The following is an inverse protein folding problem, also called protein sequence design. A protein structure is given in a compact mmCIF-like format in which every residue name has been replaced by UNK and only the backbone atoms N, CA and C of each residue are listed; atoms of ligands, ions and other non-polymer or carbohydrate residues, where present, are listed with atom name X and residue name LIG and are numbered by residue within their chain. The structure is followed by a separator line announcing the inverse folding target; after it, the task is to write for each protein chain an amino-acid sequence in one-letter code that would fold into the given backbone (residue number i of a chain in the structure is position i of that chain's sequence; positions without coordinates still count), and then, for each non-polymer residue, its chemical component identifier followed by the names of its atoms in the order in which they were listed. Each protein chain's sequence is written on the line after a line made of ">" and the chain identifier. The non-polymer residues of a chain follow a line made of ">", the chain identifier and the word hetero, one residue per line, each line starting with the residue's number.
data_IF_150540993105
#
_entry.id   IF_150540993105
#
_cell.length_a   1.000
_cell.length_b   1.000
_cell.length_c   1.000
_cell.angle_alpha   90.00
_cell.angle_beta   90.00
_cell.angle_gamma   90.00
#
_symmetry.space_group_name_H-M   'P 1'
#
loop_
_entity.id
_entity.type
_entity.pdbx_description
1 polymer ?
#
# COMPACT_ATOMS: atom_id res chain seq x y z
N UNK A 1 -20.37 -26.66 27.18
CA UNK A 1 -20.27 -25.43 27.11
C UNK A 1 -19.30 -25.20 25.65
N UNK A 2 -20.04 -25.66 24.33
CA UNK A 2 -18.77 -25.24 22.84
C UNK A 2 -19.02 -23.52 22.49
N UNK A 3 -18.19 -23.41 22.38
CA UNK A 3 -18.29 -21.77 21.81
C UNK A 3 -18.26 -22.15 19.99
N UNK A 4 -19.03 -21.56 19.60
CA UNK A 4 -19.40 -20.72 18.33
C UNK A 4 -18.51 -20.40 18.06
N UNK A 5 -17.22 -20.99 16.88
CA UNK A 5 -16.20 -19.87 16.13
C UNK A 5 -17.42 -19.35 15.50
N UNK A 6 -17.87 -17.73 15.11
CA UNK A 6 -18.53 -17.37 13.62
C UNK A 6 -17.44 -17.65 13.14
N UNK A 7 -16.93 -17.84 11.87
CA UNK A 7 -16.34 -17.75 10.88
C UNK A 7 -16.66 -16.66 9.80
N UNK A 8 -16.48 -15.85 9.87
CA UNK A 8 -17.15 -14.45 9.28
C UNK A 8 -16.03 -14.85 8.03
N UNK A 9 -16.80 -15.84 6.49
CA UNK A 9 -16.22 -15.71 5.70
C UNK A 9 -17.06 -14.24 4.84
N UNK A 10 -16.03 -13.68 4.42
CA UNK A 10 -16.40 -12.18 3.92
C UNK A 10 -16.30 -12.88 2.14
N UNK A 11 -17.24 -13.68 1.62
CA UNK A 11 -17.74 -13.59 0.13
C UNK A 11 -16.99 -12.12 -0.54
N UNK A 12 -15.90 -12.26 -1.46
CA UNK A 12 -15.56 -11.68 -2.30
C UNK A 12 -17.08 -11.99 -3.66
N UNK A 13 -17.20 -10.93 -3.60
CA UNK A 13 -18.56 -11.28 -4.88
C UNK A 13 -17.83 -11.95 -6.07
N UNK A 14 -18.08 -13.17 -6.73
CA UNK A 14 -17.69 -14.13 -7.76
C UNK A 14 -18.20 -13.01 -8.97
N UNK A 15 -16.95 -12.96 -9.35
CA UNK A 15 -16.59 -11.85 -10.76
C UNK A 15 -15.53 -10.87 -9.99
N UNK A 16 -15.38 -10.08 -9.32
CA UNK A 16 -14.11 -9.48 -9.10
C UNK A 16 -12.54 -9.98 -9.57
N UNK A 17 -11.92 -9.11 -10.51
CA UNK A 17 -10.54 -9.56 -10.99
C UNK A 17 -9.99 -8.90 -9.68
N UNK A 18 -8.87 -9.37 -9.06
CA UNK A 18 -8.11 -9.14 -8.29
C UNK A 18 -6.31 -9.52 -8.36
N UNK A 19 -5.64 -8.43 -8.26
CA UNK A 19 -4.61 -8.52 -8.41
C UNK A 19 -3.63 -8.08 -7.52
N UNK A 20 -2.72 -9.12 -6.84
CA UNK A 20 -2.01 -8.57 -5.32
C UNK A 20 -0.81 -8.51 -5.85
N UNK A 21 -0.30 -7.29 -4.79
CA UNK A 21 0.92 -6.76 -4.73
C UNK A 21 1.62 -7.50 -3.55
N UNK A 22 2.10 -8.56 -3.66
CA UNK A 22 2.97 -9.60 -2.79
C UNK A 22 3.96 -9.38 -2.34
N UNK A 23 5.08 -8.90 -3.40
CA UNK A 23 6.24 -8.81 -3.17
C UNK A 23 6.79 -7.15 -3.30
N UNK A 24 7.61 -7.54 -2.10
CA UNK A 24 7.86 -5.33 -2.10
C UNK A 24 9.69 -5.92 -1.63
N UNK A 25 10.44 -4.59 -2.52
CA UNK A 25 12.05 -4.95 -1.51
C UNK A 25 11.81 -4.19 -0.45
N UNK A 26 12.67 -5.03 0.66
CA UNK A 26 13.44 -4.86 2.07
C UNK A 26 11.86 -4.81 3.19
N UNK A 27 11.02 -5.41 2.79
CA UNK A 27 9.81 -5.62 3.52
C UNK A 27 10.02 -7.04 3.79
N UNK A 28 10.18 -7.61 5.65
CA UNK A 28 10.13 -9.02 5.51
C UNK A 28 9.29 -9.27 6.63
N UNK A 29 8.99 -10.77 6.00
CA UNK A 29 8.08 -11.96 6.96
C UNK A 29 7.79 -11.20 8.08
N UNK A 30 6.50 -10.98 8.47
CA UNK A 30 6.43 -11.12 10.17
C UNK A 30 5.20 -12.07 10.54
N UNK A 31 5.80 -13.01 10.73
CA UNK A 31 4.62 -14.89 11.12
C UNK A 31 4.06 -14.80 12.30
N UNK A 32 4.61 -13.62 12.66
CA UNK A 32 3.46 -13.66 14.36
C UNK A 32 2.44 -12.80 14.06
N UNK A 33 2.64 -11.75 12.89
CA UNK A 33 1.42 -11.06 13.20
C UNK A 33 0.42 -11.32 11.49
N UNK A 34 -0.64 -11.62 11.52
CA UNK A 34 -1.40 -12.45 10.83
C UNK A 34 -2.60 -11.42 10.45
N UNK A 35 -3.27 -11.09 9.09
CA UNK A 35 -4.18 -10.31 8.89
C UNK A 35 -4.54 -11.46 7.66
N UNK A 36 -5.87 -12.50 8.22
CA UNK A 36 -6.69 -12.52 6.81
C UNK A 36 -6.42 -14.35 6.64
N UNK A 37 -5.49 -14.94 7.71
CA UNK A 37 -4.34 -16.04 7.74
C UNK A 37 -3.32 -15.61 6.81
N UNK A 38 -2.81 -14.30 6.20
CA UNK A 38 -1.76 -13.85 5.87
C UNK A 38 -0.57 -13.40 6.77
N UNK A 39 0.70 -14.25 6.82
CA UNK A 39 1.87 -13.39 7.14
C UNK A 39 1.85 -11.76 6.75
N UNK A 40 1.73 -11.09 7.66
CA UNK A 40 2.09 -9.06 7.49
C UNK A 40 3.58 -8.99 7.03
N UNK A 41 3.74 -8.05 6.24
CA UNK A 41 5.19 -7.32 5.84
C UNK A 41 5.71 -6.17 6.65
N UNK A 42 6.69 -6.75 7.19
CA UNK A 42 7.42 -5.31 8.37
C UNK A 42 7.81 -4.83 7.59
N UNK A 43 7.91 -3.33 7.56
CA UNK A 43 8.94 -2.49 7.45
C UNK A 43 9.91 -2.07 8.23
N UNK A 44 11.15 -2.73 8.49
CA UNK A 44 11.95 -2.69 9.62
C UNK A 44 12.63 -1.28 10.26
N UNK A 45 12.78 -0.18 9.16
CA UNK A 45 13.61 0.60 9.96
C UNK A 45 12.79 2.02 8.73
N UNK A 46 11.43 2.72 8.69
CA UNK A 46 11.31 3.28 7.83
C UNK A 46 11.25 4.47 8.25
N UNK A 47 12.45 4.87 9.41
CA UNK A 47 13.28 5.92 9.54
C UNK A 47 14.56 6.17 8.91
N UNK A 48 14.98 5.45 8.29
CA UNK A 48 15.90 5.42 7.31
C UNK A 48 16.10 4.96 6.30
N UNK A 49 15.58 3.52 6.07
CA UNK A 49 15.21 2.87 5.02
C UNK A 49 13.92 3.66 4.56
N UNK A 50 13.61 4.66 3.57
CA UNK A 50 13.06 6.33 3.45
C UNK A 50 11.76 5.25 2.52
N UNK A 51 12.34 4.17 1.94
CA UNK A 51 11.80 3.63 0.51
C UNK A 51 11.78 1.90 0.43
N UNK A 52 10.56 1.78 -0.55
CA UNK A 52 10.19 0.08 -0.04
C UNK A 52 8.99 -0.12 -1.43
N UNK A 53 9.51 -0.59 -2.70
CA UNK A 53 9.34 -0.68 -3.80
C UNK A 53 8.76 -2.02 -3.94
N UNK A 54 7.22 -1.74 -4.56
CA UNK A 54 6.60 -3.03 -5.04
C UNK A 54 6.91 -3.99 -6.46
N UNK A 55 7.41 -4.75 -6.57
CA UNK A 55 8.25 -5.72 -7.15
C UNK A 55 7.26 -6.61 -7.84
N UNK A 56 7.33 -6.87 -9.23
CA UNK A 56 6.32 -7.01 -10.70
C UNK A 56 5.03 -7.11 -10.67
N UNK A 57 5.25 -5.44 -10.37
CA UNK A 57 3.79 -5.07 -10.74
C UNK A 57 3.15 -4.70 -11.88
N UNK A 58 1.82 -5.28 -12.20
CA UNK A 58 1.59 -4.98 -13.62
C UNK A 58 1.65 -3.70 -14.28
N UNK A 59 2.04 -3.31 -15.12
CA UNK A 59 2.02 -2.06 -15.94
C UNK A 59 0.63 -1.21 -15.89
N UNK A 60 -0.05 -2.16 -16.64
CA UNK A 60 -1.04 -1.79 -17.18
C UNK A 60 -2.68 -1.77 -15.86
N UNK A 61 -2.97 -0.79 -15.75
CA UNK A 61 -4.24 -0.60 -14.19
C UNK A 61 -5.05 -0.29 -14.97
N UNK A 62 -5.33 0.45 -16.41
CA UNK A 62 -6.56 0.58 -16.83
C UNK A 62 -7.75 0.24 -16.27
N UNK A 63 -7.81 -1.27 -16.43
CA UNK A 63 -8.96 -2.18 -15.89
C UNK A 63 -9.64 -2.03 -14.19
N UNK A 64 -8.96 -1.70 -13.33
CA UNK A 64 -8.56 -1.34 -12.21
C UNK A 64 -9.43 -0.48 -11.22
N UNK A 65 -10.18 -0.42 -10.47
CA UNK A 65 -10.86 0.96 -9.84
C UNK A 65 -10.31 1.00 -8.99
N UNK A 66 -10.23 0.14 -7.79
CA UNK A 66 -9.36 0.25 -6.65
C UNK A 66 -7.76 -0.03 -6.02
N UNK A 67 -7.40 0.41 -5.38
CA UNK A 67 -6.05 -0.23 -4.76
C UNK A 67 -6.57 -0.36 -2.98
N UNK A 68 -6.23 -1.93 -2.37
CA UNK A 68 -6.83 -1.99 -0.92
C UNK A 68 -5.55 -2.14 -0.50
N UNK A 69 -5.01 -1.93 0.64
CA UNK A 69 -4.34 -2.71 1.70
C UNK A 69 -4.42 -2.18 3.27
N UNK A 70 -3.93 -3.32 4.23
CA UNK A 70 -4.04 -2.66 5.34
C UNK A 70 -3.02 -2.69 5.87
N UNK A 71 -2.90 -1.92 6.83
CA UNK A 71 -1.72 -1.36 7.92
C UNK A 71 -1.56 -1.55 9.28
N UNK A 72 -0.62 -2.43 9.81
CA UNK A 72 -0.89 -2.01 11.16
C UNK A 72 0.10 -1.51 11.91
N UNK A 73 0.04 -0.28 12.64
CA UNK A 73 0.93 0.23 13.16
C UNK A 73 1.07 -0.18 14.77
N UNK A 74 2.81 -0.27 15.64
CA UNK A 74 2.43 -1.29 16.80
C UNK A 74 2.41 -0.14 17.43
N UNK A 75 1.99 1.55 16.87
CA UNK A 75 2.06 2.46 18.57
C UNK A 75 1.56 3.56 17.34
N UNK A 76 0.73 4.46 18.42
CA UNK A 76 0.19 5.62 18.01
C UNK A 76 1.00 6.60 18.11
N UNK A 77 2.17 7.01 17.04
CA UNK A 77 3.27 8.04 16.93
C UNK A 77 2.62 8.76 15.66
N UNK A 78 2.78 10.22 15.31
CA UNK A 78 2.25 11.09 14.19
C UNK A 78 3.42 10.63 12.79
N UNK A 79 2.76 9.81 11.96
CA UNK A 79 3.69 8.73 11.09
C UNK A 79 2.97 9.44 9.85
N UNK A 80 3.23 9.33 8.60
CA UNK A 80 2.79 10.00 7.65
C UNK A 80 3.75 9.09 6.41
N UNK A 81 3.14 8.85 5.48
CA UNK A 81 3.59 7.64 4.00
C UNK A 81 2.64 8.28 3.47
N UNK A 82 3.08 8.19 2.35
CA UNK A 82 2.99 8.15 0.69
C UNK A 82 3.16 7.42 -0.01
N UNK A 83 2.27 6.92 -0.84
CA UNK A 83 2.15 5.80 -2.19
C UNK A 83 2.50 6.47 -2.57
N UNK A 84 2.77 6.27 -4.06
CA UNK A 84 3.59 6.66 -5.30
C UNK A 84 3.55 5.36 -6.23
N UNK A 85 2.99 5.94 -7.31
CA UNK A 85 2.89 5.00 -8.70
C UNK A 85 2.89 6.04 -9.84
N UNK A 86 4.69 5.79 -10.34
CA UNK A 86 5.17 6.30 -11.40
C UNK A 86 4.78 6.14 -12.49
N UNK A 87 3.80 7.10 -13.06
CA UNK A 87 3.76 6.76 -14.99
C UNK A 87 4.51 7.73 -15.63
N UNK A 88 5.94 7.52 -15.90
CA UNK A 88 6.70 8.61 -16.27
C UNK A 88 6.70 9.29 -17.69
N UNK A 89 5.91 10.36 -18.13
CA UNK A 89 6.27 10.91 -19.70
C UNK A 89 7.55 11.66 -19.99
N UNK A 90 8.40 11.11 -20.70
CA UNK A 90 9.52 10.92 -21.34
C UNK A 90 9.63 12.95 -21.55
N UNK A 91 8.22 13.50 -22.30
CA UNK A 91 7.91 14.47 -22.64
C UNK A 91 8.28 15.68 -21.42
N UNK A 92 8.06 15.25 -20.26
CA UNK A 92 8.04 16.27 -19.31
C UNK A 92 9.24 16.47 -18.36
N UNK A 93 9.47 17.18 -17.58
CA UNK A 93 9.91 17.64 -16.38
C UNK A 93 10.45 17.09 -15.44
N UNK A 94 10.93 16.34 -14.93
CA UNK A 94 10.82 16.03 -13.63
C UNK A 94 9.99 14.26 -13.15
N UNK A 95 9.91 13.41 -12.11
CA UNK A 95 9.09 12.56 -12.45
C UNK A 95 7.39 12.92 -12.31
N UNK A 96 6.80 12.16 -13.00
CA UNK A 96 5.30 12.22 -13.21
C UNK A 96 4.71 10.91 -12.53
N UNK A 97 3.87 11.47 -11.93
CA UNK A 97 3.24 10.36 -11.12
C UNK A 97 1.85 10.37 -10.73
N UNK A 98 0.92 9.25 -10.21
CA UNK A 98 0.04 9.03 -9.35
C UNK A 98 0.10 9.32 -7.42
N UNK A 99 -0.36 9.75 -6.44
CA UNK A 99 0.35 9.51 -5.50
C UNK A 99 -1.05 9.76 -4.14
N UNK A 100 -0.51 8.76 -2.99
CA UNK A 100 -1.91 8.81 -2.40
C UNK A 100 -1.16 9.05 -0.78
N UNK A 101 -0.83 9.90 -0.21
CA UNK A 101 -0.51 10.43 0.75
C UNK A 101 -1.44 10.13 2.48
N UNK A 102 -0.99 9.68 3.42
CA UNK A 102 -2.07 9.26 4.49
C UNK A 102 -1.40 8.83 5.79
N UNK A 103 -2.24 9.52 6.70
CA UNK A 103 -1.44 9.10 8.19
C UNK A 103 -1.89 7.51 9.03
N UNK A 104 -0.77 7.60 9.66
CA UNK A 104 -0.52 6.51 10.38
C UNK A 104 -0.71 6.53 11.87
N UNK A 105 -0.88 7.46 12.59
CA UNK A 105 -1.16 8.07 13.68
C UNK A 105 -2.14 7.27 14.95
N UNK A 106 -2.07 5.84 14.80
CA UNK A 106 -2.95 5.07 15.48
C UNK A 106 -2.07 4.05 15.83
N UNK A 107 -3.35 2.90 16.40
CA UNK A 107 -2.44 1.42 17.01
C UNK A 107 -2.96 0.57 16.64
N UNK A 108 -2.89 -0.65 16.44
CA UNK A 108 -3.42 -1.88 15.23
C UNK A 108 -3.57 -1.53 14.01
N UNK A 109 -4.50 -2.41 13.24
CA UNK A 109 -4.50 -2.79 12.06
C UNK A 109 -5.78 -1.68 11.74
N UNK A 110 -5.26 -0.87 10.18
CA UNK A 110 -6.31 -0.50 9.78
C UNK A 110 -6.76 -0.57 8.23
N UNK A 111 -7.74 -0.44 7.68
CA UNK A 111 -8.26 -0.68 6.27
C UNK A 111 -7.60 0.61 5.12
N UNK A 112 -7.06 0.83 4.61
CA UNK A 112 -7.03 1.65 2.97
C UNK A 112 -7.59 1.36 1.98
N UNK A 113 -8.47 1.60 1.13
CA UNK A 113 -9.17 1.66 0.21
C UNK A 113 -8.79 3.14 -0.37
N UNK A 114 -8.50 2.61 -1.64
CA UNK A 114 -8.01 4.26 -2.43
C UNK A 114 -8.68 3.76 -3.85
N UNK A 115 -9.85 4.55 -4.21
CA UNK A 115 -10.35 4.35 -5.78
C UNK A 115 -9.54 5.37 -6.18
N UNK A 116 -8.92 4.48 -7.44
CA UNK A 116 -7.92 5.04 -8.07
C UNK A 116 -8.28 6.42 -9.07
N UNK A 117 -9.69 6.67 -9.48
CA UNK A 117 -10.39 8.13 -9.66
C UNK A 117 -10.27 9.29 -8.74
N UNK A 118 -9.88 9.23 -7.62
CA UNK A 118 -9.52 9.82 -6.63
C UNK A 118 -8.01 9.53 -6.01
N UNK A 119 -7.43 9.33 -6.74
CA UNK A 119 -5.59 9.68 -6.50
C UNK A 119 -4.92 10.92 -7.33
N UNK A 120 -4.63 11.58 -6.49
CA UNK A 120 -4.02 13.01 -6.57
C UNK A 120 -2.67 12.55 -7.96
N UNK A 121 -2.82 13.39 -8.94
CA UNK A 121 -1.67 13.43 -10.11
C UNK A 121 -0.90 14.38 -9.81
N UNK A 122 0.36 14.27 -10.22
CA UNK A 122 1.43 15.46 -10.24
C UNK A 122 2.02 15.54 -11.42
N UNK A 123 2.13 16.58 -11.96
CA UNK A 123 2.63 17.04 -13.46
C UNK A 123 2.25 16.33 -14.54
N UNK A 124 2.52 15.36 -15.83
CA UNK A 124 1.99 14.51 -16.77
C UNK A 124 2.17 13.70 -17.00
N UNK A 125 1.53 12.62 -16.23
CA UNK A 125 1.41 11.14 -15.93
C UNK A 125 0.75 10.80 -17.35
N UNK A 126 1.37 9.70 -17.35
CA UNK A 126 0.77 8.98 -18.75
C UNK A 126 -0.97 8.38 -18.57
N UNK A 127 -0.93 7.75 -17.95
CA UNK A 127 -1.77 6.94 -17.70
C UNK A 127 -1.97 5.91 -16.54
N UNK A 128 -3.18 5.29 -16.38
CA UNK A 128 -2.84 3.98 -15.74
C UNK A 128 -2.83 3.12 -16.50
N UNK A 129 -2.43 3.01 -17.78
CA UNK A 129 -2.49 1.75 -18.99
C UNK A 129 -0.50 1.91 -19.03
N UNK A 130 0.14 2.77 -18.30
CA UNK A 130 1.46 3.06 -17.92
C UNK A 130 2.01 3.14 -16.67
N UNK A 131 1.55 2.26 -15.70
CA UNK A 131 2.54 2.19 -14.59
C UNK A 131 3.99 1.85 -14.61
N UNK A 132 5.00 2.56 -14.15
CA UNK A 132 6.51 1.81 -13.88
C UNK A 132 6.77 1.32 -13.11
N UNK A 133 6.28 2.27 -12.04
CA UNK A 133 7.03 1.80 -10.40
C UNK A 133 5.96 2.28 -9.11
N UNK A 134 6.00 1.36 -8.09
CA UNK A 134 5.16 1.27 -7.27
C UNK A 134 5.68 1.52 -5.90
N UNK A 135 5.53 2.67 -5.04
CA UNK A 135 6.39 2.25 -3.82
C UNK A 135 5.84 3.05 -2.71
N UNK A 136 6.21 2.69 -1.53
CA UNK A 136 6.02 3.60 -0.19
C UNK A 136 6.76 3.92 0.20
N UNK A 137 6.66 5.52 0.29
CA UNK A 137 7.76 6.60 0.98
C UNK A 137 7.63 7.30 2.46
N UNK A 138 8.22 7.02 3.40
CA UNK A 138 8.18 7.72 4.59
C UNK A 138 8.63 9.21 4.14
N UNK A 139 9.60 9.53 3.46
CA UNK A 139 10.16 10.95 3.47
C UNK A 139 9.45 12.19 2.52
N UNK A 140 8.63 11.46 1.53
CA UNK A 140 8.08 12.14 0.71
C UNK A 140 6.92 13.24 1.77
N UNK A 141 6.52 13.35 2.49
CA UNK A 141 5.64 14.33 3.51
C UNK A 141 6.61 15.28 4.08
N UNK A 142 7.81 14.79 3.98
CA UNK A 142 9.06 15.91 5.00
C UNK A 142 8.32 15.81 6.39
N UNK A 143 7.58 14.94 6.78
CA UNK A 143 7.69 14.52 8.03
C UNK A 143 8.44 13.47 8.74
N UNK A 144 9.73 13.92 9.53
CA UNK A 144 10.54 12.66 10.14
C UNK A 144 9.65 11.64 10.92
N UNK A 145 9.95 10.62 10.53
CA UNK A 145 9.15 9.50 11.18
C UNK A 145 10.24 8.98 12.61
N UNK A 146 9.50 8.87 13.86
CA UNK A 146 9.82 8.06 14.84
C UNK A 146 10.71 6.69 14.40
N UNK A 147 12.42 6.88 15.23
CA UNK A 147 13.16 5.61 14.78
C UNK A 147 12.28 4.58 15.00
N UNK A 148 11.61 4.54 16.56
CA UNK A 148 11.26 3.11 16.74
C UNK A 148 10.37 2.78 16.46
N UNK A 149 9.18 3.65 15.08
CA UNK A 149 8.14 3.28 14.45
C UNK A 149 8.17 1.64 14.00
N UNK A 150 7.31 0.94 14.16
CA UNK A 150 7.08 -0.31 13.58
C UNK A 150 5.82 -0.49 12.84
N UNK A 151 6.51 -0.39 11.29
CA UNK A 151 4.90 -0.51 10.25
C UNK A 151 4.97 -2.22 9.95
N UNK A 152 3.57 -2.39 9.80
CA UNK A 152 3.47 -3.82 8.97
C UNK A 152 2.43 -3.54 7.84
N UNK A 153 2.15 -4.54 6.87
CA UNK A 153 1.26 -4.34 5.66
C UNK A 153 0.94 -5.89 5.71
N UNK A 154 -0.49 -5.76 5.51
CA UNK A 154 -1.60 -6.60 4.88
C UNK A 154 -0.96 -6.87 3.03
N UNK A 155 -1.62 -7.39 2.26
CA UNK A 155 -1.61 -7.94 1.31
C UNK A 155 -2.14 -6.65 0.63
N UNK A 156 -1.76 -6.34 -0.38
CA UNK A 156 -1.85 -4.77 -1.48
C UNK A 156 -3.04 -5.44 -2.49
N UNK A 157 -4.20 -5.12 -2.45
CA UNK A 157 -4.78 -5.51 -3.72
C UNK A 157 -5.14 -4.68 -4.68
N UNK A 158 -5.29 -4.83 -5.92
CA UNK A 158 -5.78 -3.92 -7.14
C UNK A 158 -6.95 -5.07 -7.99
N UNK A 159 -8.39 -4.09 -7.65
CA UNK A 159 -9.34 -4.78 -7.93
C UNK A 159 -10.09 -4.06 -8.79
N UNK A 160 -11.02 -4.75 -9.51
CA UNK A 160 -12.02 -3.82 -10.33
C UNK A 160 -13.22 -3.18 -9.85
N UNK A 161 -13.42 -3.22 -8.31
CA UNK A 161 -14.75 -2.76 -7.64
C UNK A 161 -14.81 -1.62 -6.89
#
# INVERSE_FOLDING_TARGET
>A
MRVLTSLLLTLAPVGAEAVLLTRWDKLTPAPALMLEGQPALHWPEPATQVTVNALGTPTDWSRFKCLRFAMHSARAVPTTLTLVMESQNPASEGIDYFTYTFKADYQGWREHVLPLAMVGKARQPLGWDKIGKVYLSSNWAHVPIDPGTELHFGPFVLDTE
#
